data_IF_803598915760
#
_entry.id   IF_803598915760
#
_cell.length_a   1.000
_cell.length_b   1.000
_cell.length_c   1.000
_cell.angle_alpha   90.00
_cell.angle_beta   90.00
_cell.angle_gamma   90.00
#
_symmetry.space_group_name_H-M   'P 1'
#
loop_
_entity.id
_entity.type
_entity.pdbx_description
1 polymer ?
#
# COMPACT_ATOMS: atom_id res chain seq x y z
N UNK A 1 30.23 -44.25 56.31
CA UNK A 1 29.87 -44.11 55.16
C UNK A 1 29.75 -42.84 54.11
N UNK A 2 30.66 -42.54 54.29
CA UNK A 2 31.01 -40.78 53.34
C UNK A 2 30.94 -41.26 52.23
N UNK A 3 30.34 -40.77 50.59
CA UNK A 3 30.17 -40.61 49.59
C UNK A 3 30.67 -39.25 49.31
N UNK A 4 32.11 -38.78 48.64
CA UNK A 4 32.93 -37.58 48.03
C UNK A 4 32.64 -37.76 46.56
N UNK A 5 31.27 -37.16 46.85
CA UNK A 5 31.33 -36.64 44.71
C UNK A 5 32.70 -35.61 44.69
N UNK A 6 33.60 -35.87 43.36
CA UNK A 6 34.41 -35.29 43.14
C UNK A 6 33.84 -34.46 41.63
N UNK A 7 34.11 -33.15 42.05
CA UNK A 7 33.81 -31.86 41.17
C UNK A 7 34.95 -31.88 40.29
N UNK A 8 34.72 -32.82 38.75
CA UNK A 8 35.64 -32.65 37.61
C UNK A 8 35.61 -31.51 37.11
N UNK A 9 36.41 -30.54 37.64
CA UNK A 9 36.24 -29.01 36.63
C UNK A 9 37.31 -29.57 35.41
N UNK A 10 36.62 -29.11 34.45
CA UNK A 10 37.19 -28.81 33.09
C UNK A 10 38.22 -27.81 32.82
N UNK A 11 39.19 -27.66 33.52
CA UNK A 11 40.28 -26.30 33.08
C UNK A 11 40.75 -26.82 31.74
N UNK A 12 40.56 -26.07 30.53
CA UNK A 12 40.80 -26.67 29.44
C UNK A 12 41.99 -25.70 29.54
N UNK A 13 43.56 -26.37 30.39
CA UNK A 13 44.58 -25.49 30.93
C UNK A 13 45.15 -24.62 29.36
N UNK A 14 45.38 -23.50 29.26
CA UNK A 14 46.36 -22.62 28.62
C UNK A 14 47.90 -23.04 29.57
N UNK A 15 48.55 -23.85 28.81
CA UNK A 15 49.73 -24.21 29.50
C UNK A 15 50.97 -23.37 29.09
N UNK A 16 50.38 -22.17 30.15
CA UNK A 16 51.58 -21.02 30.30
C UNK A 16 52.26 -21.55 30.98
N UNK A 17 53.57 -22.01 30.91
CA UNK A 17 54.60 -22.58 31.78
C UNK A 17 54.70 -21.52 33.06
N UNK A 18 54.66 -21.64 34.51
CA UNK A 18 54.55 -20.54 35.33
C UNK A 18 55.85 -20.67 35.20
N UNK A 19 56.10 -18.51 35.25
CA UNK A 19 57.27 -17.79 35.57
C UNK A 19 57.68 -16.58 34.05
N UNK A 20 57.05 -17.07 33.37
CA UNK A 20 57.14 -16.63 31.64
C UNK A 20 55.94 -15.65 31.10
N UNK A 21 56.37 -14.48 31.87
CA UNK A 21 55.25 -13.64 31.20
C UNK A 21 55.26 -13.61 29.73
N UNK A 22 53.57 -13.67 28.82
CA UNK A 22 53.47 -13.74 27.15
C UNK A 22 54.34 -12.44 26.81
N UNK A 23 55.36 -12.72 26.08
CA UNK A 23 56.04 -11.81 25.38
C UNK A 23 55.12 -11.34 24.48
N UNK A 24 54.05 -10.40 24.69
CA UNK A 24 53.38 -9.95 23.43
C UNK A 24 53.87 -9.09 22.34
N UNK A 25 54.80 -8.65 22.55
CA UNK A 25 56.10 -8.12 21.60
C UNK A 25 56.57 -9.49 20.70
N UNK A 26 56.70 -10.84 21.12
CA UNK A 26 56.68 -11.22 19.85
C UNK A 26 55.53 -11.99 19.44
N UNK A 27 54.19 -12.12 19.57
CA UNK A 27 53.68 -12.89 19.70
C UNK A 27 52.34 -11.16 18.70
N UNK A 28 53.10 -10.05 18.41
CA UNK A 28 52.63 -9.22 17.68
C UNK A 28 53.41 -9.47 16.69
N UNK A 29 54.35 -9.53 16.59
CA UNK A 29 55.63 -9.70 15.49
C UNK A 29 55.20 -11.31 14.74
N UNK A 30 54.75 -12.15 15.53
CA UNK A 30 54.04 -13.50 14.57
C UNK A 30 53.31 -12.86 13.94
N UNK A 31 51.65 -12.64 14.70
CA UNK A 31 51.04 -12.38 14.13
C UNK A 31 50.67 -11.22 12.25
N UNK A 32 51.77 -10.26 12.48
CA UNK A 32 52.02 -8.97 11.63
C UNK A 32 53.28 -10.01 10.50
N UNK A 33 54.08 -10.84 10.74
CA UNK A 33 54.53 -12.20 9.76
C UNK A 33 53.53 -12.88 9.23
N UNK A 34 52.57 -13.00 9.70
CA UNK A 34 51.90 -14.40 8.87
C UNK A 34 51.45 -13.76 7.67
N UNK A 35 51.40 -14.53 6.25
CA UNK A 35 51.35 -14.56 4.89
C UNK A 35 49.29 -13.45 5.06
N UNK A 36 49.13 -12.47 4.12
CA UNK A 36 47.64 -12.38 4.43
C UNK A 36 47.19 -13.18 3.38
N UNK A 37 46.15 -13.64 3.55
CA UNK A 37 45.29 -14.79 2.54
C UNK A 37 45.14 -14.13 1.32
N UNK A 38 45.05 -14.65 0.39
CA UNK A 38 45.08 -14.73 -0.97
C UNK A 38 43.58 -13.59 -1.12
N UNK A 39 43.40 -12.39 -1.65
CA UNK A 39 42.31 -12.02 -1.63
C UNK A 39 41.00 -12.90 -3.09
N UNK A 40 39.90 -12.88 -2.28
CA UNK A 40 38.98 -13.45 -3.06
C UNK A 40 39.14 -12.67 -4.50
N UNK A 41 39.07 -13.87 -5.51
CA UNK A 41 38.93 -13.47 -7.22
C UNK A 41 37.57 -12.32 -7.36
N UNK A 42 37.60 -11.63 -8.08
CA UNK A 42 37.13 -10.20 -8.36
C UNK A 42 35.81 -11.25 -8.95
N UNK A 43 33.93 -10.68 -8.49
CA UNK A 43 33.30 -11.70 -9.41
C UNK A 43 33.36 -10.85 -10.99
N UNK A 44 33.09 -11.90 -11.21
CA UNK A 44 33.52 -12.10 -13.37
C UNK A 44 31.41 -11.16 -13.31
N UNK A 45 31.83 -10.08 -13.95
CA UNK A 45 31.07 -9.26 -14.66
C UNK A 45 30.43 -9.70 -15.64
N UNK A 46 29.19 -10.61 -15.50
CA UNK A 46 28.11 -10.80 -17.14
C UNK A 46 28.27 -9.76 -17.45
N UNK A 47 28.48 -9.58 -19.04
CA UNK A 47 27.65 -8.85 -19.79
C UNK A 47 26.40 -9.16 -19.88
N UNK A 48 25.79 -8.46 -19.99
CA UNK A 48 24.19 -8.85 -19.88
C UNK A 48 23.87 -7.64 -21.55
N UNK A 49 22.94 -8.68 -22.27
CA UNK A 49 22.95 -8.53 -23.79
C UNK A 49 22.15 -6.60 -23.64
N UNK A 50 22.54 -6.18 -24.52
CA UNK A 50 21.95 -4.68 -24.45
C UNK A 50 20.20 -4.44 -24.77
N UNK A 51 19.55 -4.34 -24.12
CA UNK A 51 17.94 -4.83 -25.13
C UNK A 51 17.70 -3.13 -25.83
N UNK A 52 17.58 -3.32 -27.12
CA UNK A 52 17.27 -2.28 -27.89
C UNK A 52 15.53 -2.16 -27.95
N UNK A 53 15.15 -0.97 -26.98
CA UNK A 53 13.99 -0.67 -27.22
C UNK A 53 13.17 -0.21 -28.66
N UNK A 54 12.65 -0.77 -29.63
CA UNK A 54 12.15 -0.96 -31.06
C UNK A 54 10.20 -0.86 -30.53
N UNK A 55 9.75 0.01 -29.67
CA UNK A 55 8.68 0.91 -29.28
C UNK A 55 8.41 1.69 -30.66
N UNK A 56 9.11 2.35 -31.34
CA UNK A 56 8.67 3.31 -32.29
C UNK A 56 8.13 3.28 -32.69
N UNK A 57 6.97 2.32 -33.35
CA UNK A 57 5.85 2.13 -33.77
C UNK A 57 4.55 1.73 -33.05
N UNK A 58 5.08 1.72 -31.45
CA UNK A 58 3.68 1.68 -30.38
C UNK A 58 3.45 3.15 -30.06
N UNK A 59 2.24 3.44 -29.78
CA UNK A 59 1.47 4.38 -29.32
C UNK A 59 2.67 5.00 -27.98
N UNK A 60 2.94 6.42 -27.98
CA UNK A 60 3.27 7.03 -26.45
C UNK A 60 2.14 6.79 -25.80
N UNK A 61 2.67 5.72 -24.00
CA UNK A 61 2.35 6.26 -23.35
C UNK A 61 1.91 6.87 -22.45
N UNK A 62 2.39 8.50 -23.15
CA UNK A 62 2.09 9.64 -22.33
C UNK A 62 1.21 10.70 -23.07
N UNK A 63 0.74 10.24 -25.11
CA UNK A 63 -0.18 10.45 -25.16
C UNK A 63 -1.54 10.40 -24.57
N UNK A 64 -2.19 11.22 -24.65
CA UNK A 64 -3.61 11.39 -23.77
C UNK A 64 -4.26 10.21 -25.50
N UNK A 65 -5.03 9.66 -24.91
CA UNK A 65 -5.73 8.57 -25.93
C UNK A 65 -6.86 9.22 -26.23
N UNK A 66 -7.53 10.70 -25.70
CA UNK A 66 -8.76 11.54 -26.24
C UNK A 66 -8.49 12.16 -27.53
N UNK A 67 -8.98 10.81 -28.68
CA UNK A 67 -9.88 11.64 -29.74
C UNK A 67 -11.02 11.97 -28.89
N UNK A 68 -11.94 12.67 -29.24
CA UNK A 68 -12.75 13.22 -28.57
C UNK A 68 -14.46 12.35 -29.75
N UNK A 69 -13.67 11.32 -30.43
CA UNK A 69 -14.54 10.84 -31.37
C UNK A 69 -15.21 9.60 -31.10
N UNK A 70 -14.90 9.36 -29.71
CA UNK A 70 -15.37 7.97 -28.70
C UNK A 70 -17.13 8.01 -28.73
N UNK A 71 -18.24 7.99 -30.02
CA UNK A 71 -19.59 8.28 -30.14
C UNK A 71 -19.65 6.97 -28.60
N UNK A 72 -19.10 6.20 -27.97
CA UNK A 72 -19.03 5.35 -26.82
C UNK A 72 -20.60 5.65 -26.33
N UNK A 73 -21.39 4.37 -26.64
CA UNK A 73 -22.64 4.46 -26.08
C UNK A 73 -22.78 4.00 -24.57
N UNK A 74 -21.57 3.92 -23.77
CA UNK A 74 -21.35 3.58 -22.41
C UNK A 74 -21.87 4.83 -21.45
N UNK A 75 -22.26 4.70 -20.49
CA UNK A 75 -22.29 5.66 -18.90
C UNK A 75 -21.53 7.13 -19.18
N UNK A 76 -22.27 7.88 -19.49
CA UNK A 76 -21.20 9.29 -18.86
C UNK A 76 -21.43 10.13 -17.84
N UNK A 77 -20.82 11.08 -16.78
CA UNK A 77 -21.65 12.07 -16.27
C UNK A 77 -22.01 12.88 -17.09
N UNK A 78 -23.05 13.43 -16.23
CA UNK A 78 -24.43 14.61 -17.00
C UNK A 78 -23.44 15.87 -16.70
N UNK A 79 -22.98 16.37 -17.06
CA UNK A 79 -22.18 18.19 -17.11
C UNK A 79 -23.11 18.94 -17.21
N UNK A 80 -24.58 18.21 -17.66
CA UNK A 80 -25.37 19.80 -17.42
C UNK A 80 -26.25 19.66 -15.92
N UNK A 81 -25.81 18.62 -15.13
CA UNK A 81 -26.38 18.29 -13.71
C UNK A 81 -25.35 19.22 -12.99
N UNK A 82 -26.48 20.08 -11.70
CA UNK A 82 -25.61 21.01 -10.83
C UNK A 82 -25.51 20.32 -9.80
N UNK A 83 -24.03 20.17 -9.55
CA UNK A 83 -23.22 19.23 -8.47
C UNK A 83 -23.70 19.27 -6.78
N UNK A 84 -24.30 18.26 -6.44
CA UNK A 84 -24.58 18.20 -5.04
C UNK A 84 -23.49 18.51 -4.19
N UNK A 85 -23.68 18.94 -2.66
CA UNK A 85 -22.63 19.33 -1.68
C UNK A 85 -21.79 18.31 -1.34
N UNK A 86 -22.20 17.26 -1.56
CA UNK A 86 -21.71 16.07 -0.75
C UNK A 86 -20.16 15.28 -2.34
N UNK A 87 -21.05 15.71 -3.40
CA UNK A 87 -19.66 15.42 -4.65
C UNK A 87 -18.37 16.53 -4.22
N UNK A 88 -18.42 17.51 -3.85
CA UNK A 88 -17.20 18.10 -3.65
C UNK A 88 -15.93 17.25 -2.50
N UNK A 89 -16.33 16.05 -1.79
CA UNK A 89 -15.16 15.21 -0.90
C UNK A 89 -15.31 14.47 -1.86
N UNK A 90 -13.76 13.74 -1.75
CA UNK A 90 -14.00 12.35 -1.96
C UNK A 90 -14.82 11.15 -1.24
N UNK A 91 -15.36 10.29 -1.79
CA UNK A 91 -15.82 8.88 -0.84
C UNK A 91 -15.46 8.41 0.34
N UNK A 92 -13.84 8.51 0.29
CA UNK A 92 -13.03 7.80 1.22
C UNK A 92 -12.95 8.91 2.84
N UNK A 93 -13.57 10.14 2.29
CA UNK A 93 -13.46 11.15 3.35
C UNK A 93 -15.67 11.26 4.38
N UNK A 94 -16.17 10.31 3.49
CA UNK A 94 -17.65 10.94 4.15
C UNK A 94 -17.83 9.80 5.16
N UNK A 95 -18.57 9.95 6.19
CA UNK A 95 -18.79 9.01 7.27
C UNK A 95 -20.24 8.43 7.19
N UNK A 96 -20.78 7.14 7.09
CA UNK A 96 -22.29 6.79 7.41
C UNK A 96 -21.95 7.01 8.97
N UNK A 97 -22.97 7.83 9.65
CA UNK A 97 -23.25 8.13 10.85
C UNK A 97 -24.58 7.91 11.89
N UNK A 98 -25.07 7.92 10.58
CA UNK A 98 -26.81 6.63 10.88
C UNK A 98 -27.40 6.71 10.04
N UNK A 99 -29.05 6.83 10.38
CA UNK A 99 -29.76 6.14 9.28
C UNK A 99 -31.59 6.92 10.17
N UNK A 100 -32.42 7.38 8.99
CA UNK A 100 -33.30 8.09 9.66
C UNK A 100 -34.67 7.35 9.37
N UNK A 101 -35.80 6.95 9.78
CA UNK A 101 -36.52 5.98 8.85
C UNK A 101 -37.00 4.63 8.99
N UNK A 102 -38.05 3.77 8.46
CA UNK A 102 -38.25 2.72 8.35
C UNK A 102 -38.68 2.32 7.51
N UNK A 103 -38.06 0.76 6.82
CA UNK A 103 -38.70 0.40 5.89
C UNK A 103 -38.44 1.24 4.49
N UNK A 104 -38.97 0.94 3.64
CA UNK A 104 -38.68 2.03 2.02
C UNK A 104 -38.49 2.97 2.61
N UNK A 105 -38.40 3.92 3.46
CA UNK A 105 -38.13 5.28 3.55
C UNK A 105 -37.07 5.63 4.43
N UNK A 106 -36.07 4.79 4.27
CA UNK A 106 -34.78 5.08 4.97
C UNK A 106 -33.50 6.06 4.36
N UNK A 107 -33.44 6.96 5.13
CA UNK A 107 -32.61 8.10 4.91
C UNK A 107 -31.26 7.87 5.51
N UNK A 108 -29.91 7.82 4.74
CA UNK A 108 -28.77 7.73 5.10
C UNK A 108 -28.57 9.17 6.14
N UNK A 109 -27.26 9.19 6.71
CA UNK A 109 -26.97 10.52 7.80
C UNK A 109 -25.83 10.48 7.47
N UNK A 110 -24.97 11.31 6.49
CA UNK A 110 -23.58 11.25 6.21
C UNK A 110 -22.82 12.57 7.26
N UNK A 111 -21.74 12.30 7.24
CA UNK A 111 -21.04 13.47 8.01
C UNK A 111 -19.82 13.37 6.88
N UNK A 112 -19.58 14.92 6.38
CA UNK A 112 -18.54 15.32 5.60
C UNK A 112 -17.53 16.06 6.63
N UNK A 113 -16.20 16.27 6.01
CA UNK A 113 -14.85 16.64 6.71
C UNK A 113 -15.31 17.71 6.77
N UNK A 114 -16.29 18.77 7.02
CA UNK A 114 -16.51 20.29 7.25
C UNK A 114 -17.70 20.18 8.86
N UNK A 115 -17.40 18.47 9.15
CA UNK A 115 -18.05 18.06 10.19
C UNK A 115 -19.86 18.57 10.29
N UNK A 116 -20.69 18.73 8.84
CA UNK A 116 -22.03 19.25 9.03
C UNK A 116 -21.97 17.42 8.49
N UNK A 117 -23.81 17.33 8.83
CA UNK A 117 -24.44 16.08 8.59
C UNK A 117 -25.40 16.29 7.50
N UNK A 118 -25.58 15.55 6.41
CA UNK A 118 -26.29 15.56 5.69
C UNK A 118 -27.24 14.05 5.11
N UNK A 119 -28.44 14.68 5.00
CA UNK A 119 -29.36 13.64 4.72
C UNK A 119 -29.15 13.09 2.96
N UNK A 120 -29.07 11.99 3.00
CA UNK A 120 -29.06 10.89 1.42
C UNK A 120 -30.01 10.12 1.73
N UNK A 121 -30.31 10.58 0.09
CA UNK A 121 -31.69 9.23 -0.35
C UNK A 121 -31.29 8.73 -1.61
N UNK A 122 -31.78 7.57 -1.84
CA UNK A 122 -31.71 6.57 -3.27
C UNK A 122 -31.56 8.11 -4.14
N UNK A 123 -30.68 7.99 -5.42
CA UNK A 123 -30.19 8.89 -6.55
C UNK A 123 -30.08 10.21 -6.10
N UNK A 124 -29.52 10.22 -4.80
CA UNK A 124 -28.71 11.72 -4.38
C UNK A 124 -27.14 11.15 -4.79
N UNK A 125 -26.49 12.11 -4.74
CA UNK A 125 -25.03 12.24 -5.70
C UNK A 125 -23.78 12.34 -4.59
N UNK A 126 -23.01 11.97 -4.03
CA UNK A 126 -21.77 11.92 -3.39
C UNK A 126 -20.90 10.92 -3.71
N UNK A 127 -19.17 11.79 -3.28
CA UNK A 127 -17.79 11.53 -3.95
C UNK A 127 -17.76 12.16 -4.78
N UNK A 128 -16.46 12.60 -5.38
CA UNK A 128 -15.68 13.12 -6.95
C UNK A 128 -16.17 12.50 -7.65
N UNK A 129 -16.24 11.22 -8.12
CA UNK A 129 -16.51 10.21 -8.81
C UNK A 129 -17.99 10.17 -9.63
N UNK A 130 -18.84 11.35 -9.67
CA UNK A 130 -20.21 11.27 -9.99
C UNK A 130 -20.96 10.10 -9.38
N UNK A 131 -20.67 9.55 -8.10
CA UNK A 131 -21.14 8.55 -7.15
C UNK A 131 -22.61 8.64 -7.05
N UNK A 132 -23.27 8.06 -7.89
CA UNK A 132 -25.03 7.85 -7.81
C UNK A 132 -25.61 6.92 -6.43
N UNK A 133 -26.39 7.48 -5.50
CA UNK A 133 -26.48 6.41 -4.41
C UNK A 133 -28.11 5.77 -5.03
N UNK A 134 -27.66 4.20 -5.25
CA UNK A 134 -28.51 3.31 -5.71
C UNK A 134 -29.48 2.52 -4.11
N UNK A 135 -28.88 2.58 -3.31
CA UNK A 135 -29.85 2.00 -2.32
C UNK A 135 -28.88 2.24 -0.94
N UNK A 136 -30.45 2.46 -0.15
CA UNK A 136 -29.62 2.86 1.28
C UNK A 136 -30.06 2.17 2.43
N UNK A 137 -29.78 1.40 3.12
CA UNK A 137 -29.69 0.24 3.85
C UNK A 137 -29.65 0.84 5.89
N UNK A 138 -30.11 -0.27 6.39
CA UNK A 138 -29.64 0.45 8.00
C UNK A 138 -28.28 0.45 8.81
N UNK A 139 -27.18 -0.60 7.78
CA UNK A 139 -25.88 -1.20 7.74
C UNK A 139 -24.94 0.00 6.54
N UNK A 140 -25.36 0.46 5.72
CA UNK A 140 -24.95 0.99 4.45
C UNK A 140 -25.72 1.71 3.60
N UNK A 141 -24.55 2.58 2.61
CA UNK A 141 -25.21 3.20 1.49
C UNK A 141 -24.51 2.32 0.32
N UNK A 142 -25.32 1.72 -0.48
CA UNK A 142 -24.68 1.71 -2.04
C UNK A 142 -24.51 2.58 -2.86
N UNK A 143 -24.05 2.36 -3.69
CA UNK A 143 -23.82 3.56 -4.92
C UNK A 143 -23.01 3.04 -6.15
N UNK A 144 -23.23 3.72 -7.37
CA UNK A 144 -22.01 3.09 -8.23
C UNK A 144 -21.65 4.34 -8.96
N UNK A 145 -20.01 4.66 -8.77
CA UNK A 145 -19.42 5.64 -9.33
C UNK A 145 -19.16 5.60 -10.76
N UNK A 146 -19.19 6.70 -11.61
CA UNK A 146 -18.28 6.82 -13.09
C UNK A 146 -17.13 7.46 -12.64
N UNK A 147 -15.95 6.11 -13.37
CA UNK A 147 -14.75 6.42 -13.43
C UNK A 147 -14.03 6.36 -14.44
N UNK A 148 -13.11 7.14 -15.19
CA UNK A 148 -12.61 6.93 -16.02
C UNK A 148 -11.62 5.73 -16.87
N UNK A 149 -12.02 5.05 -18.07
CA UNK A 149 -11.43 3.76 -18.25
C UNK A 149 -10.00 3.57 -19.03
N UNK A 150 -9.58 4.86 -18.78
CA UNK A 150 -8.02 5.45 -19.36
C UNK A 150 -8.59 5.03 -21.32
N UNK A 151 -9.35 4.76 -21.68
CA UNK A 151 -9.40 4.51 -23.05
C UNK A 151 -10.48 5.82 -23.82
N UNK A 152 -10.71 6.79 -22.76
CA UNK A 152 -11.74 8.12 -23.09
C UNK A 152 -13.26 7.36 -23.00
N UNK A 153 -13.41 6.77 -22.33
CA UNK A 153 -14.94 6.15 -21.87
C UNK A 153 -14.93 6.18 -20.11
N UNK A 154 -16.07 5.69 -19.70
CA UNK A 154 -16.17 5.60 -18.50
C UNK A 154 -17.23 4.22 -17.47
N UNK A 155 -16.37 4.06 -16.80
CA UNK A 155 -16.79 2.25 -16.31
C UNK A 155 -17.47 2.62 -15.19
N UNK A 156 -18.87 2.01 -15.02
CA UNK A 156 -19.35 2.26 -13.95
C UNK A 156 -18.94 1.50 -12.55
N UNK A 157 -18.40 1.62 -11.46
CA UNK A 157 -17.94 0.76 -10.37
C UNK A 157 -18.48 0.77 -9.37
N UNK A 158 -19.25 -0.17 -8.86
CA UNK A 158 -20.32 -0.03 -7.21
C UNK A 158 -19.10 0.14 -6.17
N UNK A 159 -19.46 1.03 -5.17
CA UNK A 159 -18.64 1.24 -4.21
C UNK A 159 -19.90 0.96 -2.89
N UNK A 160 -19.27 1.09 -1.83
CA UNK A 160 -20.19 0.97 -0.73
C UNK A 160 -19.41 1.88 0.67
N UNK A 161 -20.30 2.85 1.62
CA UNK A 161 -20.33 3.49 2.69
C UNK A 161 -20.75 2.79 4.04
N UNK A 162 -20.34 2.25 4.52
CA UNK A 162 -21.02 1.43 5.85
C UNK A 162 -21.17 2.15 7.01
N UNK A 163 -22.00 1.89 8.04
CA UNK A 163 -22.19 2.59 9.04
C UNK A 163 -20.90 2.36 9.92
N UNK A 164 -20.07 3.26 10.56
CA UNK A 164 -19.33 3.32 11.39
C UNK A 164 -19.60 2.91 12.75
N UNK A 165 -18.89 1.91 13.62
CA UNK A 165 -19.20 1.36 14.82
C UNK A 165 -18.54 2.15 15.81
N UNK A 166 -19.10 3.03 16.37
CA UNK A 166 -18.17 3.52 17.34
C UNK A 166 -17.66 3.22 18.80
#
# INVERSE_FOLDING_TARGET
>A
MALVLGLAACSRGITSTPGEAPNLEKWVAEVKARPAPPLDPLPVMQQFETFEYNAYALRDPFSTAFTDEGGGNGPRPDAGRRKQTLEQFPLDSLDMVGTLGKGNGVIALVMAPDKVTYRVTPGNYMGQSDGRVTGVFEDRIELVELVPDGAGGWLERPATVALEDQ
#
